data_IF_498563570118
#
_entry.id   IF_498563570118
#
_cell.length_a   1.000
_cell.length_b   1.000
_cell.length_c   1.000
_cell.angle_alpha   90.00
_cell.angle_beta   90.00
_cell.angle_gamma   90.00
#
_symmetry.space_group_name_H-M   'P 1'
#
loop_
_entity.id
_entity.type
_entity.pdbx_description
1 polymer ?
#
# COMPACT_ATOMS: atom_id res chain seq x y z
N UNK A 1 -4.67 -0.74 -27.21
CA UNK A 1 -4.83 -2.64 -27.02
C UNK A 1 -5.55 -2.45 -25.57
N UNK A 2 -6.09 -3.64 -25.54
CA UNK A 2 -6.94 -4.13 -24.53
C UNK A 2 -6.61 -5.09 -23.40
N UNK A 3 -6.85 -5.08 -22.26
CA UNK A 3 -6.82 -6.30 -21.33
C UNK A 3 -7.43 -7.40 -22.01
N UNK A 4 -7.86 -7.61 -22.84
CA UNK A 4 -8.84 -8.70 -23.47
C UNK A 4 -7.83 -9.14 -24.48
N UNK A 5 -6.83 -8.74 -25.11
CA UNK A 5 -5.73 -9.06 -26.08
C UNK A 5 -4.64 -9.60 -24.73
N UNK A 6 -4.38 -10.02 -23.58
CA UNK A 6 -4.35 -11.08 -22.62
C UNK A 6 -4.65 -11.72 -22.45
N UNK A 7 -5.72 -12.08 -22.04
CA UNK A 7 -7.05 -12.70 -22.08
C UNK A 7 -7.37 -13.64 -22.73
N UNK A 8 -7.20 -13.43 -23.87
CA UNK A 8 -7.48 -14.28 -25.05
C UNK A 8 -6.43 -15.04 -25.53
N UNK A 9 -5.44 -14.82 -25.20
CA UNK A 9 -4.39 -15.89 -25.40
C UNK A 9 -3.92 -17.24 -24.16
N UNK A 10 -4.42 -16.17 -22.91
CA UNK A 10 -4.30 -17.42 -21.92
C UNK A 10 -5.27 -18.53 -21.78
N UNK A 11 -6.97 -18.10 -22.20
CA UNK A 11 -7.75 -18.97 -22.39
C UNK A 11 -7.24 -20.32 -23.43
N UNK A 12 -6.57 -19.64 -24.54
CA UNK A 12 -5.99 -20.64 -25.95
C UNK A 12 -5.05 -21.40 -25.17
N UNK A 13 -4.11 -21.14 -24.01
CA UNK A 13 -3.01 -21.21 -23.60
C UNK A 13 -1.57 -21.11 -24.24
N UNK A 14 -2.09 -19.99 -25.35
CA UNK A 14 -1.04 -18.95 -25.99
C UNK A 14 0.13 -18.27 -25.01
N UNK A 15 0.80 -18.75 -24.08
CA UNK A 15 1.66 -18.25 -23.54
C UNK A 15 2.62 -16.93 -23.53
N UNK A 16 3.36 -17.48 -24.70
CA UNK A 16 4.20 -16.46 -25.23
C UNK A 16 3.49 -15.06 -25.77
N UNK A 17 2.03 -15.51 -26.60
CA UNK A 17 1.38 -14.61 -27.25
C UNK A 17 0.98 -13.28 -25.47
N UNK A 18 0.53 -14.27 -24.95
CA UNK A 18 -0.08 -13.46 -23.84
C UNK A 18 1.36 -12.49 -22.78
N UNK A 19 2.05 -12.96 -23.15
CA UNK A 19 3.59 -12.33 -22.50
C UNK A 19 3.83 -11.19 -23.34
N UNK A 20 3.38 -11.73 -24.85
CA UNK A 20 3.92 -10.36 -25.48
C UNK A 20 3.17 -9.04 -25.48
N UNK A 21 2.05 -9.66 -25.52
CA UNK A 21 0.27 -8.95 -25.64
C UNK A 21 0.64 -7.93 -24.26
N UNK A 22 0.71 -8.88 -22.89
CA UNK A 22 1.04 -7.90 -21.57
C UNK A 22 1.71 -6.84 -21.90
N UNK A 23 3.56 -6.64 -22.05
CA UNK A 23 4.33 -6.50 -22.17
C UNK A 23 4.00 -4.96 -23.25
N UNK A 24 2.83 -5.50 -24.32
CA UNK A 24 3.08 -3.72 -25.20
C UNK A 24 1.83 -3.04 -24.27
N UNK A 25 0.71 -3.77 -23.41
CA UNK A 25 -0.12 -2.75 -22.89
C UNK A 25 0.49 -2.15 -22.05
N UNK A 26 1.77 -2.75 -20.98
CA UNK A 26 2.53 -1.90 -20.21
C UNK A 26 2.78 -0.75 -20.84
N UNK A 27 4.20 -1.25 -22.06
CA UNK A 27 4.84 0.09 -22.71
C UNK A 27 3.77 0.82 -23.33
N UNK A 28 2.51 0.99 -23.59
CA UNK A 28 1.62 1.76 -23.79
C UNK A 28 0.85 2.68 -22.64
N UNK A 29 1.09 2.20 -21.68
CA UNK A 29 0.72 2.93 -20.68
C UNK A 29 1.33 3.87 -19.40
N UNK A 30 2.25 4.82 -20.15
CA UNK A 30 3.31 5.55 -19.86
C UNK A 30 3.56 5.22 -18.46
N UNK A 31 4.64 4.63 -17.88
CA UNK A 31 5.44 3.99 -16.75
C UNK A 31 3.90 2.95 -15.96
N UNK A 32 3.34 2.27 -16.70
CA UNK A 32 1.98 2.00 -15.72
C UNK A 32 2.37 0.18 -16.10
N UNK A 33 3.10 -0.20 -14.69
CA UNK A 33 3.29 -1.74 -14.56
C UNK A 33 2.12 -2.80 -13.94
N UNK A 34 0.97 -2.57 -13.37
CA UNK A 34 -0.66 -2.40 -13.01
C UNK A 34 -1.06 -3.42 -14.12
N UNK A 35 -1.05 -3.30 -15.35
CA UNK A 35 -1.38 -4.43 -16.43
C UNK A 35 -0.37 -5.56 -16.43
N UNK A 36 0.95 -5.74 -16.11
CA UNK A 36 1.45 -6.69 -15.63
C UNK A 36 1.26 -7.08 -14.24
N UNK A 37 0.83 -6.58 -13.31
CA UNK A 37 0.60 -7.40 -12.60
C UNK A 37 -0.93 -8.37 -12.51
N UNK A 38 -2.00 -7.99 -12.72
CA UNK A 38 -3.16 -8.37 -13.40
C UNK A 38 -2.49 -9.56 -14.16
N UNK A 39 -1.53 -9.78 -15.07
CA UNK A 39 -1.60 -10.57 -16.05
C UNK A 39 -1.28 -11.55 -15.30
N UNK A 40 0.14 -11.26 -14.34
CA UNK A 40 0.90 -12.42 -13.47
C UNK A 40 -0.08 -13.13 -12.29
N UNK A 41 -1.24 -12.83 -11.97
CA UNK A 41 -2.32 -12.85 -11.37
C UNK A 41 -3.25 -14.13 -12.30
N UNK A 42 -3.57 -13.75 -13.79
CA UNK A 42 -3.80 -14.68 -14.42
C UNK A 42 -2.71 -15.91 -14.73
N UNK A 43 -1.36 -15.74 -15.05
CA UNK A 43 -0.55 -17.19 -14.68
C UNK A 43 -0.46 -17.64 -13.49
N UNK A 44 -0.70 -17.21 -12.86
CA UNK A 44 -0.92 -17.90 -11.02
C UNK A 44 -2.26 -18.81 -10.76
N UNK A 45 -3.27 -18.27 -11.44
CA UNK A 45 -4.39 -18.83 -11.31
C UNK A 45 -4.39 -20.17 -13.05
N UNK A 46 -3.58 -19.91 -13.48
CA UNK A 46 -2.98 -21.13 -14.17
C UNK A 46 -2.09 -22.07 -14.11
N UNK A 47 -1.53 -21.95 -12.83
CA UNK A 47 -0.62 -22.74 -12.45
C UNK A 47 1.03 -22.60 -13.35
N UNK A 48 1.45 -21.67 -13.79
CA UNK A 48 2.23 -20.72 -14.41
C UNK A 48 2.92 -19.62 -13.33
N UNK A 49 3.62 -20.06 -12.96
CA UNK A 49 4.70 -19.99 -11.52
C UNK A 49 5.93 -18.86 -12.33
N UNK A 50 6.76 -19.53 -13.49
CA UNK A 50 8.01 -18.90 -13.98
C UNK A 50 7.47 -17.70 -14.96
N UNK A 51 5.98 -17.81 -15.52
CA UNK A 51 5.49 -16.77 -16.35
C UNK A 51 5.43 -15.88 -15.36
N UNK A 52 4.82 -16.13 -14.16
CA UNK A 52 4.36 -14.74 -13.28
C UNK A 52 5.22 -14.00 -12.66
N UNK A 53 6.56 -14.58 -12.30
CA UNK A 53 7.92 -13.96 -12.27
C UNK A 53 8.38 -13.34 -12.99
N UNK A 54 8.03 -13.86 -14.53
CA UNK A 54 8.94 -12.99 -15.19
C UNK A 54 7.65 -11.76 -15.65
N UNK A 55 6.74 -11.15 -15.63
CA UNK A 55 5.40 -10.22 -15.25
C UNK A 55 5.70 -9.77 -14.28
N UNK A 56 6.33 -10.36 -12.92
CA UNK A 56 6.35 -9.76 -11.76
C UNK A 56 7.90 -8.79 -11.76
N UNK A 57 8.77 -9.56 -12.31
CA UNK A 57 10.32 -8.78 -12.47
C UNK A 57 9.64 -7.64 -13.71
N UNK A 58 8.73 -7.82 -14.23
CA UNK A 58 9.06 -6.64 -15.46
C UNK A 58 8.19 -4.96 -14.36
N UNK A 59 7.13 -5.61 -13.92
CA UNK A 59 6.24 -4.68 -13.25
C UNK A 59 7.26 -3.77 -11.71
N UNK A 60 8.37 -4.48 -11.42
CA UNK A 60 9.09 -4.22 -10.77
C UNK A 60 9.98 -2.92 -10.90
N UNK A 61 10.49 -3.36 -12.39
CA UNK A 61 11.54 -2.22 -13.31
C UNK A 61 10.67 -1.24 -13.71
N UNK A 62 9.44 -1.87 -14.25
CA UNK A 62 8.90 0.00 -14.25
C UNK A 62 8.47 0.06 -12.96
N UNK A 63 8.03 0.17 -12.25
CA UNK A 63 7.54 0.78 -11.11
C UNK A 63 9.07 1.25 -10.47
N UNK A 64 9.89 0.71 -10.37
CA UNK A 64 11.58 1.32 -9.93
C UNK A 64 11.60 2.58 -10.72
N UNK A 65 11.45 2.61 -12.25
CA UNK A 65 12.10 3.16 -12.97
C UNK A 65 10.96 4.51 -12.83
N UNK A 66 10.08 4.49 -12.26
CA UNK A 66 8.82 5.58 -12.75
C UNK A 66 8.87 5.98 -11.23
N UNK A 67 9.71 5.67 -9.90
CA UNK A 67 10.04 6.02 -8.89
C UNK A 67 8.40 5.67 -7.63
N UNK A 68 8.04 4.55 -8.27
CA UNK A 68 7.02 4.03 -7.42
C UNK A 68 7.59 3.06 -6.55
N UNK A 69 8.27 3.19 -5.66
CA UNK A 69 8.96 2.41 -4.69
C UNK A 69 8.33 1.36 -3.87
N UNK A 70 7.76 1.73 -3.29
CA UNK A 70 6.50 0.55 -2.77
C UNK A 70 6.15 -0.46 -3.34
N UNK A 71 5.54 0.32 -4.56
CA UNK A 71 4.85 -0.96 -5.76
C UNK A 71 6.44 -2.12 -6.44
N UNK A 72 7.45 -0.81 -6.54
CA UNK A 72 8.32 -2.22 -6.90
C UNK A 72 9.13 -3.01 -5.62
N UNK A 73 9.11 -2.47 -4.34
CA UNK A 73 9.32 -3.85 -3.54
C UNK A 73 8.30 -4.44 -3.44
N UNK A 74 6.78 -4.17 -3.50
CA UNK A 74 5.83 -5.24 -3.13
C UNK A 74 6.10 -5.95 -4.24
N UNK A 75 6.06 -5.61 -5.45
CA UNK A 75 5.93 -6.66 -6.94
C UNK A 75 7.58 -7.65 -6.77
N UNK A 76 8.64 -7.28 -6.09
CA UNK A 76 9.59 -8.00 -6.04
C UNK A 76 9.66 -8.87 -4.92
N UNK A 77 8.54 -8.80 -3.03
CA UNK A 77 8.35 -9.46 -2.68
C UNK A 77 7.72 -10.54 -3.26
N UNK A 78 6.77 -10.53 -4.05
CA UNK A 78 6.00 -11.40 -5.19
C UNK A 78 6.68 -12.38 -5.67
N UNK A 79 7.74 -12.05 -6.19
CA UNK A 79 8.92 -12.92 -6.68
C UNK A 79 9.53 -13.68 -6.24
N UNK A 80 9.96 -13.47 -4.63
CA UNK A 80 10.39 -14.01 -3.70
C UNK A 80 9.88 -14.97 -2.76
N UNK A 81 8.31 -14.88 -2.74
CA UNK A 81 7.31 -15.84 -2.22
C UNK A 81 7.11 -16.81 -3.14
N UNK A 82 6.85 -16.66 -4.45
CA UNK A 82 7.11 -17.25 -5.60
C UNK A 82 8.07 -18.51 -5.63
N UNK A 83 9.33 -17.62 -5.91
CA UNK A 83 11.04 -18.30 -5.84
C UNK A 83 11.90 -17.73 -4.37
N UNK A 84 11.62 -18.44 -3.24
CA UNK A 84 12.49 -17.88 -2.45
C UNK A 84 14.03 -17.61 -3.09
N UNK A 85 14.75 -18.61 -3.82
CA UNK A 85 15.78 -18.52 -4.03
C UNK A 85 16.06 -18.03 -4.98
N UNK A 86 15.63 -16.96 -5.66
CA UNK A 86 15.64 -15.61 -6.61
C UNK A 86 16.35 -14.66 -5.84
N UNK A 87 18.04 -14.67 -6.72
CA UNK A 87 19.62 -14.51 -5.88
C UNK A 87 18.90 -12.73 -6.90
N UNK A 88 18.73 -12.70 -7.46
CA UNK A 88 18.48 -11.52 -8.07
C UNK A 88 16.94 -10.34 -7.52
N UNK A 89 16.17 -11.09 -7.52
CA UNK A 89 14.58 -10.52 -6.49
C UNK A 89 15.39 -9.88 -5.09
N UNK A 90 16.17 -11.01 -4.54
CA UNK A 90 16.95 -10.20 -3.38
C UNK A 90 17.78 -9.16 -3.55
N UNK A 91 18.41 -9.17 -4.26
CA UNK A 91 19.29 -8.32 -4.42
C UNK A 91 18.66 -6.64 -5.16
N UNK A 92 17.17 -7.01 -6.03
CA UNK A 92 16.47 -5.85 -6.11
C UNK A 92 15.93 -5.18 -5.24
N UNK A 93 15.61 -6.04 -4.19
CA UNK A 93 15.29 -5.47 -2.81
C UNK A 93 16.18 -5.12 -1.86
N UNK A 94 17.21 -4.94 -1.83
CA UNK A 94 18.34 -4.48 -1.11
C UNK A 94 18.31 -3.33 -1.88
N UNK A 95 18.59 -3.08 -3.17
CA UNK A 95 18.91 -2.03 -3.89
C UNK A 95 17.66 -0.85 -3.90
N UNK A 96 16.53 -1.30 -4.35
CA UNK A 96 15.19 -0.38 -3.91
C UNK A 96 15.11 0.21 -2.21
N UNK A 97 15.59 -0.48 -1.64
CA UNK A 97 15.35 0.01 0.02
C UNK A 97 16.53 1.27 0.00
N UNK A 98 17.78 0.90 -0.61
CA UNK A 98 18.66 1.85 -1.01
C UNK A 98 18.47 2.98 -1.27
N UNK A 99 17.64 3.34 -2.12
CA UNK A 99 17.28 4.17 -3.51
C UNK A 99 16.37 5.18 -2.68
N UNK A 100 16.03 4.94 -0.93
CA UNK A 100 15.41 6.14 -0.91
C UNK A 100 16.10 7.32 -0.32
N UNK A 101 17.43 7.74 -0.95
CA UNK A 101 18.44 8.38 -0.29
C UNK A 101 17.92 9.77 -1.19
N UNK A 102 17.68 10.81 -0.75
CA UNK A 102 17.64 12.28 -1.29
C UNK A 102 17.88 12.45 -0.21
N UNK A 103 19.12 13.68 0.17
CA UNK A 103 19.75 14.02 1.18
C UNK A 103 18.58 15.13 1.53
N UNK A 104 17.54 14.91 2.34
CA UNK A 104 16.82 15.92 3.57
C UNK A 104 18.24 16.19 4.36
N UNK A 105 18.09 17.27 4.77
CA UNK A 105 19.64 18.11 5.89
C UNK A 105 19.27 17.40 7.29
N UNK A 106 20.17 16.94 7.58
CA UNK A 106 20.42 16.61 8.74
C UNK A 106 20.35 17.01 9.97
N UNK A 107 19.37 18.29 10.32
CA UNK A 107 19.40 19.26 11.36
C UNK A 107 18.10 18.89 12.09
N UNK A 108 17.54 17.84 11.95
CA UNK A 108 16.03 18.19 13.25
C UNK A 108 15.94 16.94 13.38
N UNK A 109 16.59 15.90 13.93
CA UNK A 109 16.13 15.04 14.93
C UNK A 109 17.09 14.94 16.36
N UNK A 110 16.91 16.15 16.65
CA UNK A 110 16.92 16.16 18.29
C UNK A 110 15.80 15.80 19.20
N UNK A 111 16.60 14.79 19.88
CA UNK A 111 15.14 14.11 21.15
C UNK A 111 14.62 14.97 22.30
N UNK A 112 14.09 16.04 21.52
CA UNK A 112 13.54 16.86 22.30
C UNK A 112 11.33 16.18 22.64
N UNK A 113 11.68 15.52 23.15
CA UNK A 113 9.75 15.14 23.48
C UNK A 113 8.75 16.29 23.74
N UNK A 114 7.83 17.03 22.83
CA UNK A 114 7.21 18.36 22.74
C UNK A 114 6.13 17.58 24.43
N UNK A 115 6.20 18.65 24.75
CA UNK A 115 5.09 19.62 26.00
C UNK A 115 3.81 19.34 25.29
N UNK A 116 3.02 18.94 26.04
CA UNK A 116 1.62 18.60 25.58
C UNK A 116 0.57 20.21 25.01
N UNK A 117 0.82 21.50 24.74
CA UNK A 117 0.67 22.55 24.67
C UNK A 117 1.14 23.51 23.26
N UNK A 118 1.30 23.06 22.24
CA UNK A 118 1.18 23.38 21.25
C UNK A 118 0.43 22.59 20.10
N UNK A 119 -0.75 23.57 19.63
CA UNK A 119 -1.89 23.16 18.70
C UNK A 119 -1.37 21.98 17.42
N UNK A 120 -1.87 21.06 16.68
CA UNK A 120 -0.90 20.71 15.35
C UNK A 120 -0.89 21.40 14.71
N UNK A 121 0.46 21.19 13.86
CA UNK A 121 0.70 21.86 12.60
C UNK A 121 -0.33 21.57 11.68
N UNK A 122 -0.75 22.25 10.89
CA UNK A 122 -1.82 22.10 9.60
C UNK A 122 -1.39 22.20 8.45
N UNK A 123 -0.77 20.89 8.73
CA UNK A 123 -0.58 20.30 7.08
C UNK A 123 -1.66 19.90 6.41
N UNK A 124 -2.09 20.83 5.31
CA UNK A 124 -3.05 20.28 4.14
C UNK A 124 -2.94 18.56 3.92
N UNK A 125 -3.64 18.10 4.19
CA UNK A 125 -3.97 16.46 3.75
C UNK A 125 -4.97 16.39 3.38
N UNK A 126 -5.86 17.15 2.36
CA UNK A 126 -6.37 16.68 1.44
C UNK A 126 -5.75 15.18 0.47
N UNK A 127 -6.85 14.56 0.16
CA UNK A 127 -6.40 13.15 -0.68
C UNK A 127 -5.29 13.69 -1.78
N UNK A 128 -3.98 13.63 -1.81
CA UNK A 128 -3.22 13.87 -2.37
C UNK A 128 -4.01 13.83 -3.71
N UNK A 129 -4.55 14.48 -4.96
CA UNK A 129 -4.51 13.69 -6.20
C UNK A 129 -3.38 13.61 -7.32
N UNK A 130 -2.80 13.59 -7.42
CA UNK A 130 -1.10 13.22 -7.27
C UNK A 130 -0.80 12.25 -7.91
N UNK A 131 -1.48 11.47 -9.16
CA UNK A 131 -0.88 9.82 -9.04
C UNK A 131 0.98 9.40 -9.28
N UNK A 132 1.52 10.93 -9.17
CA UNK A 132 2.41 10.55 -9.96
C UNK A 132 3.73 10.92 -8.21
N UNK A 133 3.12 11.28 -7.51
CA UNK A 133 4.24 11.15 -6.08
C UNK A 133 4.01 9.81 -5.29
N UNK A 134 5.25 9.18 -5.66
CA UNK A 134 5.67 7.52 -5.32
C UNK A 134 5.91 7.40 -3.39
N UNK A 135 5.38 8.25 -2.83
CA UNK A 135 5.99 7.98 -1.58
C UNK A 135 4.55 8.44 -0.54
N UNK A 136 4.02 7.71 0.14
CA UNK A 136 2.88 7.97 1.34
C UNK A 136 3.47 9.20 1.92
N UNK A 137 2.32 10.23 2.25
CA UNK A 137 2.81 11.38 3.12
C UNK A 137 3.75 10.74 4.58
N UNK A 138 3.21 9.59 4.46
CA UNK A 138 3.28 9.11 6.09
C UNK A 138 5.43 9.06 5.82
N UNK A 139 5.47 8.49 4.83
CA UNK A 139 7.09 8.36 4.99
C UNK A 139 8.00 8.92 4.09
N UNK A 140 7.83 10.32 3.56
CA UNK A 140 8.38 11.15 3.17
C UNK A 140 9.22 11.84 3.38
N UNK A 141 10.92 12.14 3.52
CA UNK A 141 12.12 12.55 3.67
C UNK A 141 11.97 11.46 4.93
N UNK A 142 12.03 10.40 4.88
CA UNK A 142 12.92 9.35 6.45
C UNK A 142 14.21 9.06 5.43
N UNK A 143 15.20 9.05 6.75
CA UNK A 143 16.38 8.79 6.36
C UNK A 143 16.08 7.18 5.77
N UNK A 144 17.16 6.53 4.71
CA UNK A 144 17.56 5.24 3.62
C UNK A 144 16.95 4.73 5.22
N UNK A 145 18.08 4.75 6.04
CA UNK A 145 17.78 3.38 7.04
C UNK A 145 16.70 3.15 7.67
N UNK A 146 16.04 4.22 8.18
CA UNK A 146 14.31 4.11 8.77
C UNK A 146 13.30 4.07 7.51
N UNK A 147 13.74 3.75 5.99
CA UNK A 147 12.81 3.32 4.87
C UNK A 147 13.34 1.42 4.95
N UNK A 148 14.67 1.73 4.78
CA UNK A 148 14.63 0.01 4.82
C UNK A 148 14.10 -0.77 6.28
N UNK A 149 14.24 0.13 7.58
CA UNK A 149 13.81 -0.33 9.27
C UNK A 149 12.14 -0.53 8.86
N UNK A 150 11.52 -0.07 7.95
CA UNK A 150 9.87 0.11 7.47
C UNK A 150 9.61 -1.07 6.89
N UNK A 151 10.45 -1.24 5.86
CA UNK A 151 10.22 -1.70 4.33
C UNK A 151 10.39 -3.18 4.71
N UNK A 152 11.41 -3.67 4.92
CA UNK A 152 11.61 -5.10 5.75
C UNK A 152 10.67 -5.75 6.40
N UNK A 153 9.75 -5.51 7.51
CA UNK A 153 9.24 -6.33 8.00
C UNK A 153 7.83 -6.26 7.20
N UNK A 154 7.62 -5.39 6.54
CA UNK A 154 6.32 -5.30 5.84
C UNK A 154 5.99 -6.84 5.17
N UNK A 155 4.84 -7.51 5.51
CA UNK A 155 4.50 -8.62 4.81
C UNK A 155 3.76 -8.23 3.78
N UNK A 156 3.62 -8.55 2.37
CA UNK A 156 2.81 -8.60 1.39
C UNK A 156 1.33 -9.22 1.27
N UNK A 157 0.79 -8.93 1.12
CA UNK A 157 -0.57 -9.96 0.90
C UNK A 157 -1.53 -9.46 -0.26
N UNK A 158 -1.90 -10.70 -0.97
CA UNK A 158 -3.07 -10.78 -1.95
C UNK A 158 -4.07 -10.99 -1.32
N UNK A 159 -4.94 -10.70 -1.52
CA UNK A 159 -6.53 -10.39 -1.23
C UNK A 159 -7.96 -10.25 -2.34
N UNK A 160 -8.74 -11.30 -2.18
CA UNK A 160 -9.46 -11.79 -3.29
C UNK A 160 -10.53 -10.80 -3.11
N UNK A 161 -11.44 -10.19 -3.99
CA UNK A 161 -12.86 -9.32 -3.93
C UNK A 161 -13.58 -9.51 -2.73
N UNK A 162 -14.33 -8.89 -1.98
CA UNK A 162 -15.09 -8.94 -0.74
C UNK A 162 -14.67 -9.75 0.54
N UNK A 163 -13.10 -9.61 0.50
CA UNK A 163 -12.04 -9.74 1.35
C UNK A 163 -12.79 -8.48 2.45
N UNK A 164 -12.59 -8.89 3.75
CA UNK A 164 -12.69 -8.28 4.78
C UNK A 164 -11.08 -8.01 5.52
N UNK A 165 -10.57 -7.04 5.17
CA UNK A 165 -9.11 -7.14 5.80
C UNK A 165 -8.96 -6.33 6.69
N UNK A 166 -10.04 -5.64 7.43
CA UNK A 166 -10.23 -5.25 8.78
C UNK A 166 -11.75 -5.41 9.03
N UNK A 167 -12.07 -5.61 10.41
CA UNK A 167 -13.69 -5.86 10.97
C UNK A 167 -13.41 -4.79 12.10
N UNK A 168 -15.17 -4.11 11.89
CA UNK A 168 -14.84 -3.01 13.01
C UNK A 168 -15.08 -3.77 14.00
N UNK A 169 -15.07 -3.65 15.28
CA UNK A 169 -14.79 -3.81 16.98
C UNK A 169 -13.99 -5.16 17.30
N UNK A 170 -12.99 -5.54 16.11
CA UNK A 170 -12.17 -6.15 16.38
C UNK A 170 -10.77 -5.47 16.25
N UNK A 171 -10.12 -6.62 17.49
CA UNK A 171 -8.55 -5.90 18.42
C UNK A 171 -7.54 -6.10 17.30
N UNK A 172 -7.58 -5.54 16.37
CA UNK A 172 -6.40 -5.11 15.48
C UNK A 172 -5.64 -4.34 15.16
N UNK A 173 -4.57 -4.22 15.09
CA UNK A 173 -3.56 -3.49 15.59
C UNK A 173 -2.14 -2.83 14.21
N UNK A 174 -2.24 -4.08 13.44
CA UNK A 174 -1.42 -3.41 11.76
C UNK A 174 -1.82 -2.52 10.97
N UNK A 175 -0.77 -1.77 10.75
CA UNK A 175 -1.59 -0.86 9.52
C UNK A 175 -0.86 -1.71 7.78
N UNK A 176 -1.90 -0.60 6.99
CA UNK A 176 -1.98 -1.35 5.74
C UNK A 176 -1.62 -0.46 4.98
N UNK A 177 -0.83 -0.54 4.04
CA UNK A 177 -0.41 0.42 2.73
C UNK A 177 -0.81 -0.12 1.61
N UNK A 178 -2.01 0.27 0.81
CA UNK A 178 -2.66 0.02 -0.41
C UNK A 178 -1.58 0.08 -1.62
N UNK A 179 -1.45 -0.64 -2.23
CA UNK A 179 -0.38 -1.09 -3.49
C UNK A 179 -0.61 -1.25 -4.63
N UNK A 180 -1.91 -1.80 -4.85
CA UNK A 180 -2.39 -2.37 -5.61
C UNK A 180 -3.88 -2.38 -5.44
N UNK A 181 -4.91 -1.93 -6.29
CA UNK A 181 -6.59 -1.82 -5.89
C UNK A 181 -7.15 -0.91 -5.58
N UNK A 182 -8.41 -1.66 -5.09
CA UNK A 182 -9.16 -0.70 -4.23
C UNK A 182 -9.91 -1.46 -2.93
N UNK A 183 -10.45 -0.11 -1.84
CA UNK A 183 -11.30 -0.47 -0.44
C UNK A 183 -12.28 0.11 -0.41
N UNK A 184 -13.47 -0.19 0.08
CA UNK A 184 -14.34 0.52 0.68
C UNK A 184 -13.94 0.53 1.94
N UNK A 185 -14.41 1.46 2.62
CA UNK A 185 -14.79 1.97 4.61
C UNK A 185 -16.19 2.12 4.66
N UNK A 186 -16.29 1.25 5.77
CA UNK A 186 -17.60 1.45 6.41
C UNK A 186 -17.60 0.91 8.12
N UNK A 187 -18.86 1.24 8.40
CA UNK A 187 -19.37 1.64 9.94
C UNK A 187 -20.83 1.30 9.97
N UNK A 188 -20.61 0.50 10.70
CA UNK A 188 -22.26 0.31 11.59
C UNK A 188 -22.50 1.01 12.85
N UNK A 189 -23.57 2.18 12.25
CA UNK A 189 -24.74 3.20 12.93
C UNK A 189 -25.56 2.84 13.28
N UNK A 190 -26.11 2.42 14.61
CA UNK A 190 -27.39 1.88 14.73
C UNK A 190 -28.05 0.86 14.00
N UNK A 191 -27.25 -0.25 13.61
CA UNK A 191 -27.29 -1.78 12.61
C UNK A 191 -27.73 -0.89 11.29
N UNK A 192 -27.27 0.31 10.64
CA UNK A 192 -27.60 0.59 9.43
C UNK A 192 -26.08 0.63 9.01
N UNK A 193 -25.28 -0.10 7.71
CA UNK A 193 -23.82 0.34 7.33
C UNK A 193 -24.17 1.82 6.66
N UNK A 194 -23.15 2.41 7.17
CA UNK A 194 -22.71 3.91 6.73
C UNK A 194 -21.33 3.81 6.39
N UNK A 195 -21.43 4.02 4.99
CA UNK A 195 -19.91 3.77 3.98
C UNK A 195 -19.52 5.58 3.97
N UNK A 196 -17.90 5.33 4.38
CA UNK A 196 -16.99 6.49 5.08
C UNK A 196 -16.22 7.08 3.97
N UNK A 197 -16.00 5.94 3.51
CA UNK A 197 -15.24 6.48 1.87
C UNK A 197 -14.51 5.14 1.00
N UNK A 198 -13.99 5.61 0.03
CA UNK A 198 -12.92 4.76 -0.55
C UNK A 198 -11.88 4.86 -0.73
N UNK A 199 -10.65 4.08 -0.94
CA UNK A 199 -9.52 4.27 -0.42
C UNK A 199 -8.81 3.42 -1.54
N UNK A 200 -7.80 4.05 -2.23
CA UNK A 200 -7.22 3.67 -3.43
C UNK A 200 -5.60 3.31 -3.39
N UNK A 201 -5.35 2.99 -4.20
CA UNK A 201 -3.22 2.77 -4.28
C UNK A 201 -3.24 3.98 -3.74
N UNK A 202 -1.69 3.75 -3.20
CA UNK A 202 -1.26 4.78 -2.28
C UNK A 202 -1.99 5.55 -1.07
N UNK A 203 -3.11 4.82 -0.75
CA UNK A 203 -3.88 5.31 0.63
C UNK A 203 -3.56 4.07 1.46
N UNK A 204 -3.06 4.84 2.92
CA UNK A 204 -2.91 3.36 3.72
C UNK A 204 -4.28 3.44 5.52
N UNK A 205 -3.96 2.27 5.99
CA UNK A 205 -5.16 2.19 6.77
C UNK A 205 -4.79 1.40 8.21
N UNK A 206 -5.91 1.23 9.33
CA UNK A 206 -5.53 0.86 10.62
C UNK A 206 -4.79 1.92 11.10
N UNK A 207 -4.48 2.60 11.30
CA UNK A 207 -4.30 3.65 11.98
C UNK A 207 -4.28 3.96 13.53
N UNK A 208 -5.23 4.12 13.21
CA UNK A 208 -6.47 4.62 14.17
C UNK A 208 -6.64 3.71 15.25
N UNK A 209 -6.67 2.21 15.21
CA UNK A 209 -6.66 1.40 16.24
C UNK A 209 -5.20 1.04 16.95
N UNK A 210 -3.99 1.23 15.90
CA UNK A 210 -3.04 1.04 16.37
C UNK A 210 -2.48 2.12 17.35
N UNK A 211 -2.83 3.42 16.79
CA UNK A 211 -2.88 4.32 17.61
C UNK A 211 -3.37 4.66 19.27
N UNK A 212 -3.96 4.84 19.12
CA UNK A 212 -5.45 4.81 20.36
C UNK A 212 -5.45 3.83 21.36
N UNK A 213 -5.23 2.27 20.80
CA UNK A 213 -5.50 1.04 21.52
C UNK A 213 -6.67 0.28 21.03
N UNK A 214 -7.68 1.17 21.13
CA UNK A 214 -8.73 0.62 20.33
C UNK A 214 -9.32 -0.43 19.76
N UNK A 215 -10.51 -0.76 20.26
CA UNK A 215 -11.04 -1.58 18.70
C UNK A 215 -11.12 -0.66 16.99
N UNK A 216 -10.99 -1.57 16.33
CA UNK A 216 -11.05 -0.98 15.28
C UNK A 216 -12.47 -0.66 14.77
N UNK A 217 -12.50 0.72 14.52
CA UNK A 217 -13.49 1.74 14.56
C UNK A 217 -14.33 1.72 13.12
N UNK A 218 -14.16 0.65 12.30
CA UNK A 218 -14.88 0.96 10.38
C UNK A 218 -14.39 -0.66 9.87
N UNK A 219 -14.99 -1.65 9.22
CA UNK A 219 -14.85 -2.31 8.30
C UNK A 219 -14.24 -1.83 7.33
N UNK A 220 -13.25 -2.60 6.33
CA UNK A 220 -12.66 -2.60 5.47
C UNK A 220 -12.59 -3.80 4.68
N UNK A 221 -13.31 -3.12 3.45
CA UNK A 221 -13.50 -4.59 2.24
C UNK A 221 -12.89 -4.34 1.09
N UNK A 222 -12.41 -5.04 0.17
CA UNK A 222 -11.70 -4.90 -0.90
C UNK A 222 -12.84 -4.91 -1.69
N UNK A 223 -12.46 -4.32 -2.97
CA UNK A 223 -13.20 -4.10 -4.32
C UNK A 223 -12.14 -4.80 -5.57
N UNK A 224 -12.85 -5.64 -6.21
CA UNK A 224 -11.46 -6.76 -7.43
C UNK A 224 -10.55 -7.77 -6.12
N UNK A 225 -9.39 -7.57 -6.80
CA UNK A 225 -8.03 -8.11 -6.45
C UNK A 225 -7.49 -7.14 -6.24
N UNK A 226 -6.69 -6.97 -4.60
CA UNK A 226 -6.22 -6.11 -3.68
C UNK A 226 -4.69 -6.62 -3.37
N UNK A 227 -3.81 -5.45 -2.97
CA UNK A 227 -2.50 -6.18 -2.85
C UNK A 227 -1.84 -4.94 -1.66
N UNK A 228 -1.73 -5.65 -0.19
CA UNK A 228 -1.37 -4.40 0.92
C UNK A 228 -0.34 -4.84 1.13
N UNK A 229 0.51 -3.84 1.60
CA UNK A 229 1.77 -3.84 2.65
C UNK A 229 1.15 -3.86 4.02
N UNK A 230 1.60 -5.37 5.11
CA UNK A 230 1.10 -4.82 6.04
C UNK A 230 2.37 -4.65 7.24
N UNK A 231 2.36 -3.88 7.72
CA UNK A 231 3.23 -3.99 9.04
C UNK A 231 2.28 -3.89 10.37
N UNK A 232 2.48 -4.97 11.04
CA UNK A 232 2.54 -5.46 12.18
C UNK A 232 2.62 -4.50 13.34
N UNK A 233 2.11 -4.53 14.50
CA UNK A 233 2.34 -3.73 16.09
C UNK A 233 3.78 -3.64 16.45
N UNK A 234 4.23 -5.20 16.27
CA UNK A 234 5.84 -4.68 16.91
C UNK A 234 6.25 -4.00 15.88
N UNK A 235 6.33 -4.63 14.63
CA UNK A 235 7.26 -3.39 13.80
C UNK A 235 7.25 -2.17 13.65
N UNK A 236 5.88 -2.12 13.72
CA UNK A 236 5.44 -0.10 13.47
C UNK A 236 5.61 0.38 15.14
N UNK A 237 5.87 -0.33 15.98
CA UNK A 237 6.09 0.20 17.34
C UNK A 237 7.74 0.22 17.47
N UNK A 238 8.50 -1.00 17.02
CA UNK A 238 9.84 -0.31 17.03
C UNK A 238 10.22 0.35 16.49
N UNK A 239 9.71 0.80 15.12
CA UNK A 239 9.87 2.05 14.21
C UNK A 239 9.45 3.58 14.50
N UNK A 240 8.53 3.40 14.97
CA UNK A 240 8.19 4.93 15.82
C UNK A 240 9.50 4.89 17.07
N UNK A 241 9.58 3.65 17.83
CA UNK A 241 10.24 3.94 18.85
C UNK A 241 11.62 4.67 18.34
N UNK A 242 12.38 4.56 17.39
CA UNK A 242 13.65 4.58 16.10
C UNK A 242 13.22 6.04 15.97
N UNK A 243 12.13 6.65 15.23
CA UNK A 243 11.78 7.31 14.26
C UNK A 243 10.41 8.24 14.99
N UNK A 244 10.16 8.98 15.97
CA UNK A 244 9.24 9.78 16.54
C UNK A 244 8.36 10.14 15.31
N UNK A 245 9.23 10.66 14.03
CA UNK A 245 8.59 11.62 13.25
C UNK A 245 7.00 10.91 12.40
N UNK A 246 7.10 9.68 12.33
CA UNK A 246 6.04 8.56 11.85
C UNK A 246 5.02 8.67 12.83
N UNK A 247 4.76 9.04 14.11
CA UNK A 247 3.78 8.59 15.13
C UNK A 247 3.11 10.44 15.03
N UNK A 248 3.98 11.50 14.88
CA UNK A 248 3.48 12.38 14.52
C UNK A 248 2.45 12.34 13.32
N UNK A 249 3.06 11.59 12.20
CA UNK A 249 2.29 11.84 10.67
C UNK A 249 1.08 10.86 10.84
N UNK A 250 1.00 9.62 11.40
CA UNK A 250 -0.01 8.64 11.71
C UNK A 250 -1.36 9.43 12.99
N UNK A 251 -0.72 10.22 13.83
CA UNK A 251 -1.46 11.79 14.65
C UNK A 251 -2.06 12.37 13.47
N UNK A 252 -2.01 12.80 12.70
CA UNK A 252 -1.96 13.77 11.45
C UNK A 252 -3.25 13.48 10.65
N UNK A 253 -3.11 12.21 10.46
CA UNK A 253 -4.25 11.28 9.45
C UNK A 253 -5.31 11.26 10.12
N UNK A 254 -5.09 10.44 11.56
CA UNK A 254 -6.37 10.37 12.38
C UNK A 254 -7.23 11.64 12.86
N UNK A 255 -6.55 12.16 13.26
CA UNK A 255 -7.83 13.63 13.27
C UNK A 255 -8.01 14.01 12.18
N UNK A 256 -7.65 13.84 10.70
CA UNK A 256 -8.54 14.54 9.71
C UNK A 256 -9.58 13.52 9.35
N UNK A 257 -9.23 12.37 9.35
CA UNK A 257 -10.45 10.88 9.56
C UNK A 257 -11.29 10.67 10.33
N UNK A 258 -10.68 11.16 11.69
CA UNK A 258 -11.93 11.43 12.74
C UNK A 258 -12.80 12.64 12.20
N UNK A 259 -12.32 13.79 12.02
CA UNK A 259 -13.20 15.02 11.47
C UNK A 259 -14.29 14.10 10.53
N UNK A 260 -13.86 14.02 8.96
CA UNK A 260 -14.34 13.51 8.17
C UNK A 260 -15.39 12.43 8.33
N UNK A 261 -15.00 11.43 9.46
CA UNK A 261 -15.84 10.18 9.79
C UNK A 261 -17.18 11.19 10.45
N UNK A 262 -17.20 11.95 11.34
CA UNK A 262 -18.04 12.27 12.12
C UNK A 262 -19.07 13.20 11.47
N UNK A 263 -18.83 14.18 10.02
CA UNK A 263 -19.50 15.03 9.45
C UNK A 263 -19.81 13.81 8.26
N UNK A 264 -19.35 12.59 7.88
CA UNK A 264 -20.20 11.73 7.21
C UNK A 264 -21.57 10.78 7.73
N UNK A 265 -20.79 10.87 9.42
CA UNK A 265 -22.11 10.11 10.33
C UNK A 265 -23.19 11.28 11.02
N UNK A 266 -23.02 12.34 10.86
CA UNK A 266 -23.98 13.67 11.18
C UNK A 266 -24.82 13.66 9.87
N UNK A 267 -24.10 13.45 8.67
CA UNK A 267 -24.98 13.85 7.93
C UNK A 267 -26.21 12.86 7.34
N UNK A 268 -25.40 11.70 7.55
CA UNK A 268 -26.27 10.27 7.49
C UNK A 268 -27.14 10.00 8.42
N UNK A 269 -27.24 10.49 10.23
CA UNK A 269 -28.10 10.54 10.69
C UNK A 269 -29.66 11.37 11.04
N UNK A 270 -29.32 12.81 10.05
CA UNK A 270 -30.18 13.96 9.53
C UNK A 270 -30.85 13.54 8.36
N UNK A 271 -30.77 12.38 7.41
CA UNK A 271 -31.94 12.07 6.65
C UNK A 271 -32.70 10.81 7.24
#
# INVERSE_FOLDING_TARGET
MTFDDVRNPIEKKAWDKALEASRRLAAESKKDGTPLLRTAELFLKAGRGQEAVACYTWAADIFASAGFLLKAIAATKLILRLDPTNAEARTRLDNLAAQHSSPAPATALSPAAPSLSEGPPSIDLAPSRDPAIGILPLFEGLPEEAFQDLVGPMALRQLDDGTEIIREGETGTSLFVLIHGEVDVETSVHGKGVHLARLRENDFFGEIGFLTGQPRTATIRSIGAVEVLELDRDALTSLINRYPVIAQRLRALYISRAEHTVEVVRRTLRT
#
